data_IF_114263392298
#
_entry.id   IF_114263392298
#
_cell.length_a   1.000
_cell.length_b   1.000
_cell.length_c   1.000
_cell.angle_alpha   90.00
_cell.angle_beta   90.00
_cell.angle_gamma   90.00
#
_symmetry.space_group_name_H-M   'P 1'
#
loop_
_entity.id
_entity.type
_entity.pdbx_description
1 polymer ?
#
# COMPACT_ATOMS: atom_id res chain seq x y z
N UNK A 1 29.65 30.97 -30.56
CA UNK A 1 27.97 30.31 -30.74
C UNK A 1 28.41 29.75 -29.07
N UNK A 2 27.94 30.17 -27.76
CA UNK A 2 27.74 29.23 -26.20
C UNK A 2 26.18 28.89 -26.40
N UNK A 3 26.02 27.74 -26.08
CA UNK A 3 24.81 27.52 -25.62
C UNK A 3 25.38 26.24 -24.73
N UNK A 4 24.65 25.84 -23.87
CA UNK A 4 25.14 25.33 -22.02
C UNK A 4 25.13 23.69 -22.59
N UNK A 5 25.85 22.77 -21.83
CA UNK A 5 25.47 21.51 -21.53
C UNK A 5 24.90 21.40 -20.12
N UNK A 6 23.61 21.85 -20.06
CA UNK A 6 22.96 21.34 -18.95
C UNK A 6 21.57 21.59 -18.30
N UNK A 7 20.71 20.47 -19.41
CA UNK A 7 19.29 20.17 -19.19
C UNK A 7 19.46 18.31 -19.27
N UNK A 8 19.82 18.47 -17.62
CA UNK A 8 19.66 16.75 -16.96
C UNK A 8 18.04 16.32 -17.85
N UNK A 9 18.50 15.15 -18.32
CA UNK A 9 16.73 14.79 -19.03
C UNK A 9 16.20 14.05 -17.86
N UNK A 10 15.59 15.24 -17.05
CA UNK A 10 15.15 14.89 -15.86
C UNK A 10 13.36 14.24 -16.43
N UNK A 11 14.13 12.76 -16.92
CA UNK A 11 12.35 12.07 -17.04
C UNK A 11 11.39 12.20 -15.61
N UNK A 12 10.45 12.98 -16.21
CA UNK A 12 9.20 12.66 -15.40
C UNK A 12 8.89 11.32 -15.77
N UNK A 13 8.08 11.01 -14.78
CA UNK A 13 8.04 9.50 -14.48
C UNK A 13 6.94 9.63 -15.62
N UNK A 14 6.85 8.74 -16.85
CA UNK A 14 5.30 9.21 -17.42
C UNK A 14 4.93 8.22 -17.23
N UNK A 15 3.43 8.20 -16.93
CA UNK A 15 2.20 7.98 -17.79
C UNK A 15 2.51 6.06 -17.90
N UNK A 16 1.99 5.65 -16.70
CA UNK A 16 1.63 4.26 -17.16
C UNK A 16 1.99 2.76 -16.42
N UNK A 17 3.38 3.38 -16.34
CA UNK A 17 4.39 2.09 -15.79
C UNK A 17 4.28 1.80 -14.90
N UNK A 18 3.60 0.55 -14.22
CA UNK A 18 3.46 0.09 -12.92
C UNK A 18 4.39 -0.77 -12.33
N UNK A 19 5.37 0.30 -12.17
CA UNK A 19 6.44 -0.70 -11.13
C UNK A 19 5.93 -2.07 -10.31
N UNK A 20 6.50 -3.16 -10.73
CA UNK A 20 5.80 -4.28 -9.61
C UNK A 20 6.74 -4.88 -8.71
N UNK A 21 6.87 -4.53 -7.62
CA UNK A 21 7.65 -4.79 -6.58
C UNK A 21 7.80 -6.44 -6.18
N UNK A 22 9.01 -7.03 -6.39
CA UNK A 22 9.10 -8.26 -6.18
C UNK A 22 8.64 -8.86 -4.68
N UNK A 23 8.34 -9.63 -4.25
CA UNK A 23 7.73 -10.02 -2.77
C UNK A 23 8.43 -11.79 -2.88
N UNK A 24 8.94 -11.90 -1.61
CA UNK A 24 9.40 -13.42 -1.76
C UNK A 24 8.05 -14.28 -1.07
N UNK A 25 8.31 -15.49 -1.66
CA UNK A 25 6.68 -16.44 -1.88
C UNK A 25 6.49 -16.40 -0.39
N UNK A 26 5.55 -16.69 0.05
CA UNK A 26 5.03 -16.78 1.25
C UNK A 26 5.27 -15.84 2.59
N UNK A 27 5.27 -14.88 1.95
CA UNK A 27 5.61 -13.43 2.81
C UNK A 27 4.81 -12.02 3.23
N UNK A 28 3.17 -13.11 3.36
CA UNK A 28 1.86 -12.63 3.12
C UNK A 28 2.33 -11.06 4.12
N UNK A 29 3.35 -11.41 5.85
CA UNK A 29 3.29 -10.14 6.53
C UNK A 29 3.92 -8.76 5.64
N UNK A 30 4.06 -8.89 4.14
CA UNK A 30 5.34 -7.46 4.21
C UNK A 30 4.53 -7.23 2.83
N UNK A 31 3.06 -7.48 2.61
CA UNK A 31 2.12 -6.73 1.70
C UNK A 31 1.68 -5.89 2.39
N UNK A 32 1.48 -4.97 1.73
CA UNK A 32 1.11 -3.44 3.03
C UNK A 32 -0.90 -3.80 2.44
N UNK A 33 -1.13 -4.52 1.56
CA UNK A 33 -2.61 -4.65 1.09
C UNK A 33 -3.22 -5.81 2.22
N UNK A 34 -2.79 -6.22 2.64
CA UNK A 34 -2.89 -7.72 3.91
C UNK A 34 -2.95 -6.75 5.35
N UNK A 35 -2.11 -5.57 5.39
CA UNK A 35 -2.33 -4.71 6.92
C UNK A 35 -2.77 -4.38 6.24
N UNK A 36 -3.42 -3.54 5.54
CA UNK A 36 -4.82 -2.55 5.17
C UNK A 36 -5.93 -3.75 5.59
N UNK A 37 -6.08 -4.86 4.73
CA UNK A 37 -7.58 -5.66 5.23
C UNK A 37 -7.36 -6.43 6.26
N UNK A 38 -6.54 -6.29 7.47
CA UNK A 38 -6.18 -6.59 8.42
C UNK A 38 -6.98 -5.59 9.66
N UNK A 39 -6.77 -4.60 9.08
CA UNK A 39 -7.36 -3.45 9.43
C UNK A 39 -8.90 -2.94 9.61
N UNK A 40 -9.09 -3.15 8.01
CA UNK A 40 -10.70 -3.26 7.81
C UNK A 40 -11.51 -4.63 8.39
N UNK A 41 -10.75 -6.06 8.45
CA UNK A 41 -11.54 -6.95 8.93
C UNK A 41 -11.64 -6.81 10.48
N UNK A 42 -11.07 -5.72 11.63
CA UNK A 42 -10.98 -5.44 12.29
C UNK A 42 -11.96 -4.44 13.02
N UNK A 43 -11.91 -3.66 12.52
CA UNK A 43 -13.16 -2.97 12.15
C UNK A 43 -14.79 -3.11 11.93
N UNK A 44 -14.91 -3.89 10.93
CA UNK A 44 -15.78 -4.66 10.13
C UNK A 44 -16.53 -5.97 11.76
N UNK A 45 -15.58 -6.26 12.27
CA UNK A 45 -15.86 -7.57 13.46
C UNK A 45 -16.12 -6.92 14.41
N UNK A 46 -15.52 -5.02 15.01
CA UNK A 46 -15.95 -4.68 16.45
C UNK A 46 -17.13 -3.83 15.71
N UNK A 47 -17.98 -3.84 14.76
CA UNK A 47 -18.76 -3.59 14.70
C UNK A 47 -20.14 -4.40 14.90
N UNK A 48 -20.13 -5.79 15.02
CA UNK A 48 -20.57 -6.94 15.11
C UNK A 48 -21.87 -7.02 13.56
N UNK A 49 -21.33 -7.42 12.37
CA UNK A 49 -22.14 -7.75 11.63
C UNK A 49 -23.03 -8.94 11.78
N UNK A 50 -24.77 -8.68 11.67
CA UNK A 50 -25.45 -9.94 12.32
C UNK A 50 -26.22 -10.45 10.79
N UNK A 51 -26.15 -9.60 9.69
CA UNK A 51 -26.90 -9.68 8.60
C UNK A 51 -26.11 -9.98 7.05
N UNK A 52 -26.47 -10.49 6.37
CA UNK A 52 -26.00 -10.83 5.12
C UNK A 52 -25.59 -8.86 4.37
N UNK A 53 -26.51 -8.73 4.79
CA UNK A 53 -26.33 -6.89 4.61
C UNK A 53 -25.17 -6.17 4.93
N UNK A 54 -25.23 -6.07 5.99
CA UNK A 54 -24.01 -5.93 7.23
C UNK A 54 -22.83 -5.89 6.56
N UNK A 55 -22.64 -7.62 6.46
CA UNK A 55 -21.62 -7.79 5.82
C UNK A 55 -20.91 -7.11 4.20
N UNK A 56 -22.14 -6.72 3.45
CA UNK A 56 -21.73 -5.83 2.42
C UNK A 56 -21.56 -4.52 2.83
N UNK A 57 -22.28 -3.60 4.05
CA UNK A 57 -22.09 -2.45 3.98
C UNK A 57 -21.55 -2.21 4.65
N UNK A 58 -21.27 -2.62 5.97
CA UNK A 58 -20.05 -2.00 6.86
C UNK A 58 -18.30 -2.26 6.64
N UNK A 59 -18.15 -3.17 5.50
CA UNK A 59 -17.00 -3.38 4.98
C UNK A 59 -16.59 -1.38 4.24
N UNK A 60 -17.35 -1.55 3.45
CA UNK A 60 -17.48 0.06 2.54
C UNK A 60 -17.61 1.33 3.65
N UNK A 61 -18.60 1.59 5.12
CA UNK A 61 -18.40 2.41 5.95
C UNK A 61 -16.89 2.30 6.41
N UNK A 62 -16.51 0.90 6.77
CA UNK A 62 -15.10 1.14 7.92
C UNK A 62 -14.76 1.71 6.76
N UNK A 63 -14.19 1.43 5.11
CA UNK A 63 -12.94 1.91 4.88
C UNK A 63 -13.32 3.33 4.55
N UNK A 64 -14.15 4.02 4.53
CA UNK A 64 -14.44 5.61 4.26
C UNK A 64 -14.05 6.23 5.62
N UNK A 65 -14.11 5.40 6.36
CA UNK A 65 -13.38 6.19 7.66
C UNK A 65 -11.85 5.96 8.28
N UNK A 66 -11.10 5.22 6.79
CA UNK A 66 -9.55 5.22 7.16
C UNK A 66 -9.66 6.29 6.40
N UNK A 67 -8.52 6.52 7.72
CA UNK A 67 -7.82 8.37 6.78
C UNK A 67 -6.41 7.95 6.07
N UNK A 68 -6.48 8.42 4.95
CA UNK A 68 -5.10 8.49 3.98
C UNK A 68 -3.86 8.82 5.30
N UNK A 69 -3.59 9.52 6.10
CA UNK A 69 -2.76 9.88 7.11
C UNK A 69 -2.44 7.98 7.94
N UNK A 70 -3.33 7.40 8.12
CA UNK A 70 -3.56 6.40 8.67
C UNK A 70 -3.01 4.88 8.16
N UNK A 71 -3.61 5.29 6.40
CA UNK A 71 -2.75 3.94 5.48
C UNK A 71 -1.75 4.35 5.15
N UNK A 72 -0.76 5.77 5.19
CA UNK A 72 0.35 6.18 5.00
C UNK A 72 1.54 5.34 6.53
N UNK A 73 0.69 6.23 7.59
CA UNK A 73 1.67 5.07 8.88
C UNK A 73 1.57 3.58 8.70
N UNK A 74 0.59 2.95 8.36
CA UNK A 74 0.86 1.62 8.07
C UNK A 74 2.03 1.08 6.92
N UNK A 75 1.79 2.06 6.00
CA UNK A 75 2.62 1.37 5.00
C UNK A 75 4.45 1.45 5.46
N UNK A 76 4.31 2.97 6.26
CA UNK A 76 5.24 3.45 6.93
C UNK A 76 6.01 2.49 8.16
N UNK A 77 5.13 1.58 8.79
CA UNK A 77 5.48 0.28 9.66
C UNK A 77 6.27 -0.86 8.82
N UNK A 78 5.99 -0.97 7.76
CA UNK A 78 6.76 -1.55 7.31
C UNK A 78 8.16 -2.16 7.53
N UNK A 79 9.27 -2.58 7.86
CA UNK A 79 10.37 -2.37 8.25
C UNK A 79 11.11 -1.89 6.30
N UNK A 80 11.54 -0.88 6.40
CA UNK A 80 12.71 -0.47 5.22
C UNK A 80 13.36 -1.88 5.15
N UNK A 81 13.78 -2.55 6.00
CA UNK A 81 14.86 -3.88 6.00
C UNK A 81 14.58 -4.84 4.85
N UNK A 82 13.58 -5.38 4.71
CA UNK A 82 13.14 -6.27 3.61
C UNK A 82 13.29 -5.90 2.73
N UNK A 83 13.68 -4.25 2.20
CA UNK A 83 14.34 -4.24 0.91
C UNK A 83 15.69 -4.81 0.78
N UNK A 84 16.36 -5.41 1.92
CA UNK A 84 17.55 -6.18 1.74
C UNK A 84 17.30 -7.33 1.30
N UNK A 85 16.55 -8.02 1.88
CA UNK A 85 15.78 -9.60 0.93
C UNK A 85 15.61 -9.05 -0.37
N UNK A 86 15.77 -8.16 -0.88
CA UNK A 86 15.17 -7.66 -1.91
C UNK A 86 16.55 -7.63 -3.04
N UNK A 87 17.63 -7.91 -2.78
CA UNK A 87 19.10 -7.55 -3.45
C UNK A 87 19.99 -9.07 -3.74
N UNK A 88 19.34 -9.86 -2.92
CA UNK A 88 19.97 -10.89 -2.50
C UNK A 88 19.46 -12.47 -2.78
N UNK A 89 18.53 -12.44 -4.35
CA UNK A 89 17.95 -13.60 -4.98
C UNK A 89 18.80 -13.26 -6.26
#
# INVERSE_FOLDING_TARGET
>A
MRTDPGKEDQESPLDGVLWQMTWPPQSPDLNPIQMVWGELDRRVKAKGPTSAKHLWELPQDCWKTISGDYLLKLIERMPRGYFYCLLRL
#
